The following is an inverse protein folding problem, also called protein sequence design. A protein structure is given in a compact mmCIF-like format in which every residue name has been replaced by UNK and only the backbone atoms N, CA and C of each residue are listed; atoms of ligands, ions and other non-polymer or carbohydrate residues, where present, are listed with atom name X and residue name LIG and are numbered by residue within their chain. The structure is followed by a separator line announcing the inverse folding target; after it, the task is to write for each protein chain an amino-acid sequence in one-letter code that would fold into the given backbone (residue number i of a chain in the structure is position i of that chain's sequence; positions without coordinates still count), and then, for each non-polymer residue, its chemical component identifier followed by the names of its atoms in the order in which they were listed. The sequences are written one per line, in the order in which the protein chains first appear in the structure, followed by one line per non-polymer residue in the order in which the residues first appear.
data_IF_110314621817
#
_entry.id   IF_110314621817
#
_cell.length_a   1.000
_cell.length_b   1.000
_cell.length_c   1.000
_cell.angle_alpha   90.00
_cell.angle_beta   90.00
_cell.angle_gamma   90.00
#
_symmetry.space_group_name_H-M   'P 1'
#
loop_
_entity.id
_entity.type
_entity.pdbx_description
1 polymer ?
#
# COMPACT_ATOMS: atom_id res chain seq x y z
N UNK A 1 -1.52 -11.14 -29.02
CA UNK A 1 -1.17 -11.61 -27.99
C UNK A 1 -2.25 -11.12 -26.83
N UNK A 2 -3.35 -10.37 -27.08
CA UNK A 2 -4.16 -10.08 -26.24
C UNK A 2 -4.66 -11.20 -25.40
N UNK A 3 -5.54 -12.35 -25.80
CA UNK A 3 -5.95 -13.18 -25.55
C UNK A 3 -6.09 -13.94 -24.15
N UNK A 4 -4.31 -13.95 -23.76
CA UNK A 4 -4.45 -13.65 -22.18
C UNK A 4 -4.68 -12.88 -21.32
N UNK A 5 -4.61 -11.60 -21.26
CA UNK A 5 -5.12 -10.79 -20.42
C UNK A 5 -6.71 -10.79 -20.34
N UNK A 6 -7.74 -10.82 -21.26
CA UNK A 6 -8.87 -11.04 -21.73
C UNK A 6 -9.72 -12.07 -20.57
N UNK A 7 -8.74 -13.29 -20.69
CA UNK A 7 -8.77 -14.28 -20.06
C UNK A 7 -8.88 -14.32 -18.42
N UNK A 8 -7.82 -13.14 -17.95
CA UNK A 8 -7.68 -12.58 -16.77
C UNK A 8 -8.87 -12.04 -16.20
N UNK A 9 -9.23 -10.88 -16.80
CA UNK A 9 -10.22 -10.33 -17.23
C UNK A 9 -11.57 -10.57 -16.31
N UNK A 10 -11.95 -11.95 -17.30
CA UNK A 10 -13.43 -12.63 -16.99
C UNK A 10 -12.93 -13.79 -15.65
N UNK A 11 -11.76 -14.28 -15.35
CA UNK A 11 -11.49 -14.51 -13.70
C UNK A 11 -11.46 -13.55 -12.72
N UNK A 12 -11.02 -12.17 -13.00
CA UNK A 12 -11.59 -11.24 -12.37
C UNK A 12 -13.35 -10.89 -12.11
N UNK A 13 -13.89 -10.93 -13.02
CA UNK A 13 -14.86 -10.76 -13.25
C UNK A 13 -15.83 -12.18 -11.88
N UNK A 14 -15.25 -13.26 -12.56
CA UNK A 14 -16.03 -14.65 -11.58
C UNK A 14 -15.59 -14.55 -10.16
N UNK A 15 -14.60 -14.11 -9.91
CA UNK A 15 -13.93 -13.81 -8.45
C UNK A 15 -14.98 -12.36 -7.94
N UNK A 16 -14.97 -11.90 -8.32
CA UNK A 16 -15.79 -10.22 -7.51
C UNK A 16 -17.61 -11.19 -7.13
N UNK A 17 -17.68 -11.77 -8.30
CA UNK A 17 -18.87 -12.50 -8.58
C UNK A 17 -19.24 -13.28 -7.34
N UNK A 18 -17.90 -14.20 -7.13
CA UNK A 18 -18.00 -14.83 -5.69
C UNK A 18 -17.82 -16.63 -6.89
N UNK A 19 -18.34 -16.55 -8.12
CA UNK A 19 -18.42 -17.54 -9.05
C UNK A 19 -17.08 -18.49 -8.71
N UNK A 20 -15.78 -17.96 -8.76
CA UNK A 20 -14.94 -18.69 -9.04
C UNK A 20 -13.84 -19.45 -8.21
N UNK A 21 -13.88 -21.05 -8.48
CA UNK A 21 -13.73 -21.54 -7.45
C UNK A 21 -12.21 -21.58 -6.82
N UNK A 22 -12.51 -22.33 -5.96
CA UNK A 22 -10.75 -22.09 -4.73
C UNK A 22 -9.16 -21.95 -5.09
N UNK A 23 -9.17 -23.42 -6.25
CA UNK A 23 -7.89 -23.40 -7.10
C UNK A 23 -7.87 -22.79 -7.96
N UNK A 24 -8.54 -22.18 -8.42
CA UNK A 24 -8.17 -21.10 -9.64
C UNK A 24 -8.47 -19.65 -8.91
N UNK A 25 -8.89 -18.68 -7.76
CA UNK A 25 -8.62 -17.96 -6.82
C UNK A 25 -6.70 -17.70 -6.32
N UNK A 26 -6.60 -19.09 -6.21
CA UNK A 26 -5.20 -18.81 -5.84
C UNK A 26 -4.09 -19.29 -6.92
N UNK A 27 -4.63 -19.21 -8.35
CA UNK A 27 -3.69 -18.81 -9.86
C UNK A 27 -3.75 -17.42 -9.92
N UNK A 28 -5.32 -16.87 -9.77
CA UNK A 28 -5.05 -15.78 -10.06
C UNK A 28 -4.48 -14.54 -9.21
N UNK A 29 -4.63 -14.90 -7.50
CA UNK A 29 -3.94 -14.38 -6.87
C UNK A 29 -2.46 -14.22 -7.08
N UNK A 30 -1.56 -15.47 -7.39
CA UNK A 30 -0.25 -15.24 -8.00
C UNK A 30 -0.39 -14.17 -9.13
N UNK A 31 -0.88 -14.85 -10.31
CA UNK A 31 -0.78 -13.83 -11.21
C UNK A 31 -1.26 -12.30 -11.11
N UNK A 32 -1.88 -11.75 -10.09
CA UNK A 32 -1.61 -10.24 -9.87
C UNK A 32 -0.79 -9.94 -8.82
N UNK A 33 -0.22 -10.77 -8.09
CA UNK A 33 0.89 -10.32 -7.86
C UNK A 33 2.09 -9.66 -8.74
N UNK A 34 2.45 -10.42 -10.10
CA UNK A 34 3.83 -10.22 -10.82
C UNK A 34 2.74 -9.26 -12.07
N UNK A 35 1.59 -8.94 -12.41
CA UNK A 35 0.93 -8.08 -13.26
C UNK A 35 0.27 -6.88 -12.83
N UNK A 36 0.65 -5.62 -12.69
CA UNK A 36 0.28 -4.34 -12.02
C UNK A 36 -0.80 -4.57 -12.88
N UNK A 37 -1.45 -4.32 -14.38
CA UNK A 37 -2.57 -4.15 -15.28
C UNK A 37 -3.34 -4.78 -14.32
N UNK A 38 -3.17 -6.13 -14.80
CA UNK A 38 -4.61 -7.11 -14.01
C UNK A 38 -4.89 -6.48 -12.46
N UNK A 39 -3.68 -6.59 -11.58
CA UNK A 39 -4.43 -5.99 -10.53
C UNK A 39 -5.08 -4.49 -10.44
N UNK A 40 -4.58 -3.64 -11.62
CA UNK A 40 -4.97 -2.42 -11.57
C UNK A 40 -6.74 -2.73 -11.83
N UNK A 41 -7.21 -3.20 -13.01
CA UNK A 41 -8.65 -3.57 -13.34
C UNK A 41 -9.42 -3.99 -12.25
N UNK A 42 -8.63 -5.33 -11.58
CA UNK A 42 -9.22 -5.62 -10.39
C UNK A 42 -9.72 -4.69 -8.93
N UNK A 43 -9.16 -3.24 -8.96
CA UNK A 43 -9.14 -2.78 -7.88
C UNK A 43 -10.25 -1.72 -8.61
N UNK A 44 -10.27 -1.53 -9.96
CA UNK A 44 -11.18 0.01 -10.45
C UNK A 44 -12.60 -0.76 -10.61
N UNK A 45 -12.57 -2.48 -10.99
CA UNK A 45 -13.68 -2.80 -10.82
C UNK A 45 -14.38 -2.95 -9.42
N UNK A 46 -13.92 -3.02 -8.51
CA UNK A 46 -13.98 -3.31 -6.78
C UNK A 46 -14.59 -2.00 -6.84
N UNK A 47 -13.80 -0.93 -6.80
CA UNK A 47 -14.59 0.90 -6.76
C UNK A 47 -15.67 1.10 -8.00
N UNK A 48 -16.00 0.52 -8.63
CA UNK A 48 -17.41 0.45 -9.46
C UNK A 48 -18.87 -0.06 -8.54
N UNK A 49 -18.11 -1.38 -7.91
CA UNK A 49 -19.08 -1.68 -7.42
C UNK A 49 -19.43 -1.26 -6.15
N UNK A 50 -18.73 -0.73 -5.66
CA UNK A 50 -18.76 -0.22 -4.19
C UNK A 50 -19.52 1.75 -4.26
N UNK A 51 -19.15 1.81 -5.49
CA UNK A 51 -19.93 3.01 -5.80
C UNK A 51 -21.74 3.09 -6.01
N UNK A 52 -21.82 1.84 -6.87
CA UNK A 52 -23.26 1.23 -7.16
C UNK A 52 -23.83 0.91 -6.19
N UNK A 53 -23.49 0.49 -5.43
CA UNK A 53 -23.81 -0.31 -3.84
C UNK A 53 -24.36 1.27 -2.76
N UNK A 54 -23.18 1.99 -2.51
CA UNK A 54 -23.28 3.19 -2.51
C UNK A 54 -24.59 3.95 -3.19
N UNK A 55 -24.53 4.52 -4.28
CA UNK A 55 -25.63 4.76 -5.19
C UNK A 55 -27.04 4.00 -4.53
N UNK A 56 -27.42 2.83 -4.77
CA UNK A 56 -28.42 1.67 -4.72
C UNK A 56 -28.64 1.99 -3.07
N UNK A 57 -28.17 2.71 -2.07
CA UNK A 57 -28.85 3.04 -0.42
C UNK A 57 -28.36 1.61 0.36
N UNK A 58 -27.51 1.07 -0.11
CA UNK A 58 -26.83 -0.17 0.59
C UNK A 58 -25.49 -0.23 0.80
N UNK A 59 -24.89 0.66 1.52
CA UNK A 59 -23.65 1.32 2.38
C UNK A 59 -22.86 -0.15 2.67
N UNK A 60 -23.60 -0.89 3.20
CA UNK A 60 -23.38 -2.20 4.02
C UNK A 60 -23.12 -3.51 3.14
N UNK A 61 -23.87 -3.28 2.13
CA UNK A 61 -23.77 -4.76 1.30
C UNK A 61 -21.96 -4.76 0.69
N UNK A 62 -21.21 -3.80 0.47
CA UNK A 62 -20.00 -3.82 0.07
C UNK A 62 -18.86 -3.49 1.10
N UNK A 63 -19.47 -3.38 2.33
CA UNK A 63 -18.46 -3.25 3.60
C UNK A 63 -16.96 -3.82 3.82
N UNK A 64 -17.44 -4.91 3.18
CA UNK A 64 -16.79 -6.31 3.64
C UNK A 64 -15.38 -6.82 2.70
N UNK A 65 -15.56 -6.18 1.54
CA UNK A 65 -14.25 -6.12 0.54
C UNK A 65 -13.58 -5.26 0.70
N UNK A 66 -13.34 -4.60 1.41
CA UNK A 66 -11.88 -3.67 1.69
C UNK A 66 -10.68 -4.56 1.78
N UNK A 67 -9.58 -4.40 0.87
CA UNK A 67 -8.36 -5.44 0.75
C UNK A 67 -8.12 -4.89 1.88
N UNK A 68 -7.88 -5.96 2.70
CA UNK A 68 -7.25 -5.74 4.20
C UNK A 68 -6.06 -5.75 3.76
N UNK A 69 -5.10 -4.46 3.43
CA UNK A 69 -3.64 -4.01 3.49
C UNK A 69 -3.34 -5.00 4.63
N UNK A 70 -2.86 -5.93 4.21
CA UNK A 70 -2.51 -7.10 5.47
C UNK A 70 -1.72 -6.27 6.27
N UNK A 71 -2.32 -6.22 7.51
CA UNK A 71 -1.12 -5.69 8.70
C UNK A 71 0.08 -5.34 8.67
N UNK A 72 0.50 -6.81 8.41
CA UNK A 72 1.95 -7.09 8.24
C UNK A 72 2.40 -6.55 7.08
N UNK A 73 2.06 -6.58 6.07
CA UNK A 73 2.58 -5.27 4.64
C UNK A 73 2.41 -4.06 5.53
N UNK A 74 1.84 -3.50 5.96
CA UNK A 74 2.06 -2.27 6.75
C UNK A 74 2.71 -2.18 7.58
N UNK A 75 2.72 -2.99 8.60
CA UNK A 75 3.53 -3.15 9.92
C UNK A 75 5.31 -2.99 8.88
N UNK A 76 5.57 -4.00 8.03
CA UNK A 76 6.50 -4.07 7.71
C UNK A 76 7.06 -2.61 6.44
N UNK A 77 6.64 -1.97 5.73
CA UNK A 77 6.72 -0.98 5.31
C UNK A 77 6.92 0.30 6.60
N UNK A 78 6.39 0.55 7.60
CA UNK A 78 7.02 1.25 8.69
C UNK A 78 8.00 0.86 9.39
N UNK A 79 8.13 -0.67 9.65
CA UNK A 79 9.92 -1.29 9.84
C UNK A 79 10.96 -0.38 8.90
N UNK A 80 10.77 -0.81 8.07
CA UNK A 80 11.50 -0.40 6.80
C UNK A 80 11.71 0.93 6.92
N UNK A 81 10.89 2.01 6.99
CA UNK A 81 10.95 3.41 7.22
C UNK A 81 11.50 3.98 7.81
N UNK A 82 11.53 3.04 9.62
CA UNK A 82 12.17 3.42 10.78
C UNK A 82 13.24 3.13 10.60
N UNK A 83 13.86 1.88 10.25
CA UNK A 83 15.29 1.65 10.32
C UNK A 83 15.81 2.42 9.13
N UNK A 84 15.34 2.78 8.20
CA UNK A 84 15.91 3.50 7.16
C UNK A 84 16.09 4.65 7.50
N UNK A 85 15.23 5.61 8.69
CA UNK A 85 15.59 6.87 9.25
C UNK A 85 16.67 7.11 10.54
N UNK A 86 16.59 5.69 11.14
CA UNK A 86 16.95 5.44 12.04
C UNK A 86 19.02 5.32 11.72
N UNK A 87 18.83 4.38 10.64
CA UNK A 87 20.91 4.64 9.88
C UNK A 87 20.68 5.81 9.28
N UNK A 88 20.14 6.54 8.61
CA UNK A 88 20.35 7.78 7.78
C UNK A 88 20.62 8.83 9.11
N UNK A 89 19.96 8.90 10.24
CA UNK A 89 20.43 9.73 11.50
C UNK A 89 21.20 9.80 12.26
N UNK A 90 21.95 8.45 12.23
CA UNK A 90 23.23 8.05 12.72
C UNK A 90 24.21 8.09 12.29
N UNK A 91 23.91 8.00 10.83
CA UNK A 91 25.19 8.49 9.61
C UNK A 91 25.35 9.93 9.44
N UNK A 92 24.46 10.65 9.53
CA UNK A 92 24.62 12.27 9.74
C UNK A 92 25.19 12.72 10.94
N UNK A 93 24.88 12.22 12.18
CA UNK A 93 25.75 12.62 13.34
C UNK A 93 27.38 11.98 13.57
N UNK A 94 27.06 10.54 13.18
CA UNK A 94 28.43 10.14 12.66
C UNK A 94 29.65 10.73 11.51
N UNK A 95 29.08 11.51 10.85
CA UNK A 95 30.03 11.66 9.62
C UNK A 95 30.27 13.74 9.97
N UNK A 96 29.13 14.80 10.95
CA UNK A 96 29.09 16.01 10.80
C UNK A 96 29.34 16.28 12.39
N UNK A 97 28.94 15.34 13.13
CA UNK A 97 28.24 15.72 14.75
C UNK A 97 26.98 15.79 14.97
N UNK A 98 26.47 15.15 15.91
CA UNK A 98 25.53 15.79 16.49
C UNK A 98 25.15 17.08 17.40
N UNK A 99 23.82 17.46 17.66
CA UNK A 99 23.79 18.47 18.70
C UNK A 99 24.40 18.89 19.50
N UNK A 100 25.58 19.69 19.89
CA UNK A 100 26.10 19.96 21.04
C UNK A 100 25.20 20.24 22.15
N UNK A 101 26.37 19.34 23.34
CA UNK A 101 25.79 19.20 24.62
C UNK A 101 25.07 20.50 25.22
N UNK A 102 24.98 21.71 24.58
CA UNK A 102 24.34 23.23 24.95
C UNK A 102 22.87 22.85 24.52
N UNK A 103 21.99 23.87 25.43
CA UNK A 103 20.93 24.10 25.25
C UNK A 103 20.60 24.57 23.96
N UNK A 104 19.19 24.28 23.66
CA UNK A 104 18.76 25.41 22.30
C UNK A 104 19.20 26.93 22.02
N UNK A 105 18.99 27.73 23.63
CA UNK A 105 19.87 28.95 23.63
C UNK A 105 21.06 29.25 23.77
N UNK A 106 22.24 28.55 23.64
CA UNK A 106 23.64 28.34 23.91
C UNK A 106 23.44 28.36 22.12
N UNK A 107 22.91 27.93 21.36
CA UNK A 107 22.83 27.81 19.72
C UNK A 107 22.19 28.76 18.95
N UNK A 108 21.44 29.84 19.79
CA UNK A 108 20.54 30.79 19.12
C UNK A 108 22.17 31.92 19.16
N UNK A 109 22.79 32.26 20.28
CA UNK A 109 23.92 32.81 20.28
C UNK A 109 24.52 32.83 19.24
N UNK A 110 24.92 31.79 18.74
CA UNK A 110 26.13 31.68 17.73
C UNK A 110 25.92 31.70 16.40
N UNK A 111 24.37 31.86 16.05
CA UNK A 111 24.21 31.66 14.38
C UNK A 111 23.85 33.47 14.43
N UNK A 112 23.74 35.00 15.66
CA UNK A 112 23.10 35.70 15.55
C UNK A 112 24.53 36.47 15.51
N UNK A 113 25.94 36.39 15.55
CA UNK A 113 27.12 36.44 15.80
C UNK A 113 28.16 36.52 14.50
N UNK A 114 27.54 35.57 13.82
CA UNK A 114 27.91 35.54 11.78
C UNK A 114 27.14 36.29 10.94
#
# INVERSE_FOLDING_TARGET
MTDGHEEWLRQIDAEIAGTLPLAQRATLARHLVTCPRCAGARVSRLELEASFAKAHGEPHALAVRRSVLRGRTLAGWAAVALIAGLLSGWLAHARWGGPGRGTLESSRATILVR
#
